data_IF_054195637661
#
_entry.id   IF_054195637661
#
_cell.length_a   1.000
_cell.length_b   1.000
_cell.length_c   1.000
_cell.angle_alpha   90.00
_cell.angle_beta   90.00
_cell.angle_gamma   90.00
#
_symmetry.space_group_name_H-M   'P 1'
#
loop_
_entity.id
_entity.type
_entity.pdbx_description
1 polymer ?
#
# COMPACT_ATOMS: atom_id res chain seq x y z
N UNK A 1 11.32 -5.82 -77.72
CA UNK A 1 13.21 -6.10 -78.07
C UNK A 1 13.65 -4.47 -77.34
N UNK A 2 13.74 -4.34 -76.44
CA UNK A 2 14.52 -3.05 -76.10
C UNK A 2 15.18 -3.72 -74.98
N UNK A 3 16.23 -3.02 -75.24
CA UNK A 3 16.87 -3.32 -74.00
C UNK A 3 17.17 -3.67 -72.32
N UNK A 4 17.78 -3.85 -71.75
CA UNK A 4 17.90 -3.94 -70.11
C UNK A 4 18.69 -3.22 -70.13
N UNK A 5 18.55 -1.74 -68.92
CA UNK A 5 19.45 -0.93 -68.31
C UNK A 5 19.42 -1.65 -66.67
N UNK A 6 21.22 -1.54 -66.82
CA UNK A 6 21.62 -2.24 -65.63
C UNK A 6 21.94 -1.90 -64.58
N UNK A 7 21.44 -1.73 -63.82
CA UNK A 7 21.99 -1.40 -62.12
C UNK A 7 22.08 -0.25 -61.29
N UNK A 8 21.46 0.68 -60.92
CA UNK A 8 21.51 1.11 -59.44
C UNK A 8 20.44 0.04 -58.63
N UNK A 9 20.83 -0.44 -57.52
CA UNK A 9 19.79 -1.24 -56.61
C UNK A 9 19.34 0.38 -55.63
N UNK A 10 17.73 0.41 -55.71
CA UNK A 10 17.58 1.57 -55.01
C UNK A 10 17.54 0.82 -53.31
N UNK A 11 18.39 1.73 -52.77
CA UNK A 11 18.46 1.82 -51.26
C UNK A 11 17.17 1.38 -50.53
N UNK A 12 16.06 0.99 -50.77
CA UNK A 12 14.84 0.69 -50.32
C UNK A 12 14.31 -0.47 -50.46
N UNK A 13 14.82 -1.94 -51.45
CA UNK A 13 14.82 -2.72 -51.63
C UNK A 13 14.94 -4.34 -50.87
N UNK A 14 15.09 -3.84 -50.04
CA UNK A 14 15.15 -4.79 -48.80
C UNK A 14 14.09 -5.23 -47.66
N UNK A 15 13.19 -4.45 -47.57
CA UNK A 15 11.62 -4.76 -47.38
C UNK A 15 10.72 -3.68 -47.54
N UNK A 16 10.10 -3.63 -48.25
CA UNK A 16 9.21 -2.88 -48.98
C UNK A 16 8.16 -3.58 -49.44
N UNK A 17 7.28 -4.12 -48.69
CA UNK A 17 5.69 -4.97 -48.30
C UNK A 17 4.88 -3.80 -49.82
N UNK A 18 4.76 -4.33 -50.83
CA UNK A 18 4.15 -3.84 -51.55
C UNK A 18 3.01 -4.82 -52.19
N UNK A 19 1.54 -4.47 -51.90
CA UNK A 19 0.68 -5.38 -52.84
C UNK A 19 0.01 -4.64 -54.15
N UNK A 20 -0.18 -5.48 -55.11
CA UNK A 20 -0.77 -5.59 -56.38
C UNK A 20 -2.12 -5.49 -56.02
N UNK A 21 -2.76 -4.46 -56.12
CA UNK A 21 -4.41 -5.08 -56.09
C UNK A 21 -4.89 -4.02 -56.99
N UNK A 22 -6.28 -4.99 -57.95
CA UNK A 22 -6.96 -4.95 -59.21
C UNK A 22 -6.61 -5.21 -60.59
N UNK A 23 -7.24 -4.95 -61.52
CA UNK A 23 -7.36 -5.69 -62.76
C UNK A 23 -7.37 -4.53 -63.76
N UNK A 24 -7.31 -4.67 -64.64
CA UNK A 24 -7.12 -4.02 -65.95
C UNK A 24 -8.61 -2.92 -66.09
N UNK A 25 -8.80 -1.68 -65.98
CA UNK A 25 -7.39 -0.77 -66.71
C UNK A 25 -6.42 -0.21 -66.10
N UNK A 26 -6.48 -0.42 -63.91
CA UNK A 26 -5.67 -0.30 -63.21
C UNK A 26 -5.58 -1.00 -61.96
N UNK A 27 -3.92 -1.08 -62.13
CA UNK A 27 -3.51 -1.83 -61.15
C UNK A 27 -3.08 -0.85 -59.80
N UNK A 28 -2.94 -1.09 -58.85
CA UNK A 28 -2.69 -0.14 -57.76
C UNK A 28 -1.64 -0.87 -56.78
N UNK A 29 -0.45 0.21 -56.56
CA UNK A 29 0.58 -0.70 -55.71
C UNK A 29 0.57 0.37 -54.54
N UNK A 30 0.48 -0.16 -53.43
CA UNK A 30 0.68 -0.01 -51.85
C UNK A 30 1.93 -0.20 -51.20
N UNK A 31 2.24 0.53 -50.77
CA UNK A 31 3.73 0.56 -50.27
C UNK A 31 4.08 1.19 -49.19
N UNK A 32 4.58 0.90 -48.13
CA UNK A 32 4.50 1.40 -46.46
C UNK A 32 6.06 2.59 -46.66
N UNK A 33 5.40 4.19 -46.20
CA UNK A 33 6.03 4.88 -46.53
C UNK A 33 7.12 5.50 -45.06
N UNK A 34 6.78 5.16 -43.83
CA UNK A 34 7.65 5.46 -42.73
C UNK A 34 6.44 4.31 -41.62
N UNK A 35 7.67 3.93 -40.83
CA UNK A 35 7.26 2.20 -40.14
C UNK A 35 6.87 3.03 -38.90
N UNK A 36 7.18 4.28 -38.83
CA UNK A 36 6.76 4.83 -37.11
C UNK A 36 5.62 5.16 -37.25
N UNK A 37 4.90 5.71 -38.38
CA UNK A 37 3.77 6.61 -38.28
C UNK A 37 2.51 5.37 -38.95
N UNK A 38 2.58 4.23 -39.50
CA UNK A 38 2.08 3.53 -40.21
C UNK A 38 1.20 3.83 -41.40
N UNK A 39 1.77 4.81 -42.15
CA UNK A 39 1.79 5.46 -43.11
C UNK A 39 1.87 4.83 -44.37
N UNK A 40 0.91 4.74 -45.40
CA UNK A 40 1.04 4.31 -46.54
C UNK A 40 1.35 5.33 -48.08
N UNK A 41 1.67 5.06 -48.85
CA UNK A 41 1.65 5.56 -50.33
C UNK A 41 0.99 4.77 -51.41
N UNK A 42 0.11 4.76 -51.65
CA UNK A 42 -0.46 4.48 -52.98
C UNK A 42 -0.56 4.70 -54.09
N UNK A 43 0.25 4.04 -55.31
CA UNK A 43 0.29 4.37 -56.08
C UNK A 43 -0.16 3.92 -57.29
N UNK A 44 -0.58 4.64 -58.77
CA UNK A 44 -1.40 3.56 -59.56
C UNK A 44 -0.45 3.46 -60.64
N UNK A 45 -0.62 1.82 -60.96
CA UNK A 45 0.22 1.29 -61.40
C UNK A 45 1.77 0.97 -61.38
N UNK A 46 2.22 1.44 -62.73
CA UNK A 46 3.65 1.89 -63.38
C UNK A 46 3.76 3.42 -63.89
N UNK A 47 2.30 4.17 -63.20
CA UNK A 47 2.17 5.33 -64.00
C UNK A 47 3.15 6.31 -63.29
N UNK A 48 4.02 6.04 -62.23
CA UNK A 48 4.75 6.71 -61.65
C UNK A 48 3.45 8.39 -60.55
N UNK A 49 2.52 8.03 -60.55
CA UNK A 49 1.30 8.72 -60.14
C UNK A 49 1.09 7.93 -58.61
N UNK A 50 0.88 9.21 -57.58
CA UNK A 50 0.75 8.64 -56.08
C UNK A 50 -1.05 9.19 -56.00
N UNK A 51 -1.58 8.71 -55.41
CA UNK A 51 -2.91 9.32 -54.90
C UNK A 51 -3.09 9.84 -53.47
N UNK A 52 -3.43 11.54 -53.75
CA UNK A 52 -3.62 12.19 -52.82
C UNK A 52 -5.12 12.48 -52.91
N UNK A 53 -5.67 13.19 -51.59
CA UNK A 53 -6.64 13.85 -50.96
C UNK A 53 -6.64 15.28 -51.35
N UNK A 54 -7.16 15.85 -52.76
CA UNK A 54 -6.96 17.36 -53.07
C UNK A 54 -7.87 17.97 -52.34
N UNK A 55 -8.02 18.90 -51.62
CA UNK A 55 -9.03 19.63 -50.64
C UNK A 55 -9.29 18.94 -49.48
N UNK A 56 -8.62 18.20 -48.71
CA UNK A 56 -8.80 17.26 -47.27
C UNK A 56 -9.15 18.15 -46.57
N UNK A 57 -8.73 19.78 -46.30
CA UNK A 57 -9.64 20.25 -45.53
C UNK A 57 -10.82 21.16 -46.29
N UNK A 58 -11.13 21.43 -47.34
CA UNK A 58 -12.49 21.56 -47.71
C UNK A 58 -14.08 20.76 -47.19
N UNK A 59 -14.76 21.22 -46.80
CA UNK A 59 -15.90 20.10 -45.98
C UNK A 59 -16.69 20.14 -46.95
N UNK A 60 -16.48 20.57 -48.43
CA UNK A 60 -17.82 19.70 -49.39
C UNK A 60 -17.64 19.57 -50.94
N UNK A 61 -16.12 18.95 -50.54
CA UNK A 61 -15.96 17.90 -52.07
C UNK A 61 -14.25 17.79 -51.72
N UNK A 62 -14.30 16.58 -50.81
CA UNK A 62 -12.44 16.10 -50.97
C UNK A 62 -13.04 15.10 -51.99
N UNK A 63 -11.92 15.55 -52.87
CA UNK A 63 -11.72 14.50 -54.51
C UNK A 63 -9.90 13.92 -54.18
N UNK A 64 -10.44 12.29 -54.45
CA UNK A 64 -9.20 12.00 -55.03
C UNK A 64 -8.69 12.02 -55.85
N UNK A 65 -6.59 12.47 -55.99
CA UNK A 65 -6.17 13.24 -57.10
C UNK A 65 -5.24 12.32 -57.06
N UNK A 66 -4.17 12.21 -58.92
CA UNK A 66 -3.00 11.31 -58.84
C UNK A 66 -2.27 12.34 -58.96
N UNK A 67 -1.09 12.65 -58.44
CA UNK A 67 -0.14 13.47 -58.55
C UNK A 67 1.31 12.56 -59.02
N UNK A 68 2.38 13.66 -59.96
CA UNK A 68 3.90 12.78 -60.21
C UNK A 68 4.29 12.46 -58.60
N UNK A 69 5.06 11.45 -58.27
CA UNK A 69 5.77 10.48 -57.73
C UNK A 69 6.79 12.22 -56.60
N UNK A 70 7.12 12.44 -57.52
CA UNK A 70 8.46 13.48 -57.26
C UNK A 70 8.40 14.79 -56.61
N UNK A 71 7.00 15.17 -56.66
CA UNK A 71 6.49 16.38 -55.42
C UNK A 71 6.32 15.94 -53.90
N UNK A 72 6.16 16.91 -53.01
CA UNK A 72 6.92 16.88 -51.68
C UNK A 72 5.43 16.22 -51.23
N UNK A 73 5.53 15.39 -50.57
CA UNK A 73 5.46 14.00 -50.19
C UNK A 73 4.82 13.77 -48.41
N UNK A 74 4.14 15.02 -47.95
CA UNK A 74 3.59 14.82 -46.35
C UNK A 74 2.62 14.58 -46.78
N UNK A 75 1.44 14.74 -47.83
CA UNK A 75 0.35 14.94 -47.85
C UNK A 75 -0.80 13.81 -48.53
N UNK A 76 0.23 13.16 -49.17
CA UNK A 76 0.25 12.06 -50.11
C UNK A 76 0.15 10.38 -49.57
N UNK A 77 0.34 10.77 -47.97
CA UNK A 77 0.41 9.60 -47.17
C UNK A 77 -1.34 9.11 -46.82
N UNK A 78 -1.47 8.16 -46.67
CA UNK A 78 -2.59 7.20 -45.97
C UNK A 78 -2.58 6.49 -44.42
N UNK A 79 -3.14 6.41 -43.25
CA UNK A 79 -3.64 5.73 -42.43
C UNK A 79 -4.74 4.84 -42.94
N UNK A 80 -4.40 3.44 -42.67
CA UNK A 80 -5.50 2.17 -42.67
C UNK A 80 -5.96 2.08 -41.42
N UNK A 81 -7.10 2.28 -41.23
CA UNK A 81 -8.07 2.34 -39.85
C UNK A 81 -8.74 0.63 -40.22
N UNK A 82 -9.15 -0.21 -39.46
CA UNK A 82 -9.44 -1.31 -39.28
C UNK A 82 -10.91 -1.47 -38.78
N UNK A 83 -11.87 -0.10 -39.43
CA UNK A 83 -13.23 -0.68 -39.46
C UNK A 83 -13.96 -1.80 -38.96
N UNK A 84 -13.78 -2.52 -38.46
CA UNK A 84 -13.87 -3.83 -37.79
C UNK A 84 -14.17 -5.21 -38.91
N UNK A 85 -13.71 -6.00 -39.35
CA UNK A 85 -14.16 -7.10 -39.90
C UNK A 85 -15.20 -7.85 -38.88
N UNK A 86 -16.24 -8.02 -39.66
CA UNK A 86 -17.18 -9.07 -38.99
C UNK A 86 -16.59 -10.34 -38.19
N UNK A 87 -15.69 -10.03 -37.30
CA UNK A 87 -15.41 -11.10 -36.10
C UNK A 87 -15.05 -10.45 -34.76
N UNK A 88 -15.78 -9.67 -34.16
CA UNK A 88 -15.97 -9.26 -33.00
C UNK A 88 -16.58 -10.33 -31.82
N UNK A 89 -17.24 -10.87 -32.44
CA UNK A 89 -17.61 -12.08 -31.45
C UNK A 89 -16.87 -12.39 -30.87
N UNK A 90 -15.81 -13.18 -30.99
CA UNK A 90 -14.48 -14.16 -30.58
C UNK A 90 -13.70 -13.08 -29.89
N UNK A 91 -13.58 -11.40 -29.84
CA UNK A 91 -12.72 -10.89 -29.24
C UNK A 91 -13.95 -10.38 -28.02
N UNK A 92 -15.29 -10.09 -28.44
CA UNK A 92 -15.91 -9.64 -27.01
C UNK A 92 -16.75 -11.07 -26.59
N UNK A 93 -16.22 -12.65 -26.73
CA UNK A 93 -16.68 -13.38 -26.05
C UNK A 93 -15.49 -13.61 -25.05
N UNK A 94 -13.96 -13.50 -25.36
CA UNK A 94 -12.52 -13.40 -24.47
C UNK A 94 -12.75 -12.25 -23.83
N UNK A 95 -13.38 -11.47 -24.05
CA UNK A 95 -13.38 -10.17 -23.31
C UNK A 95 -14.47 -10.31 -22.08
N UNK A 96 -15.71 -10.64 -22.61
CA UNK A 96 -16.87 -11.15 -21.69
C UNK A 96 -16.74 -12.44 -20.23
N UNK A 97 -15.61 -13.45 -21.23
CA UNK A 97 -15.00 -14.36 -19.88
C UNK A 97 -14.05 -13.74 -19.23
N UNK A 98 -13.03 -12.81 -19.69
CA UNK A 98 -12.32 -11.79 -18.78
C UNK A 98 -13.06 -11.38 -17.89
N UNK A 99 -14.12 -10.33 -18.06
CA UNK A 99 -14.72 -9.21 -17.37
C UNK A 99 -15.80 -10.38 -16.43
N UNK A 100 -15.86 -11.86 -16.83
CA UNK A 100 -16.45 -12.38 -15.71
C UNK A 100 -15.37 -13.07 -14.53
N UNK A 101 -14.26 -13.22 -14.64
CA UNK A 101 -13.20 -13.32 -13.52
C UNK A 101 -12.97 -12.75 -13.21
N UNK A 102 -13.04 -11.47 -13.52
CA UNK A 102 -12.68 -10.00 -13.26
C UNK A 102 -14.06 -9.73 -11.75
N UNK A 103 -15.01 -10.06 -12.64
CA UNK A 103 -16.11 -9.74 -11.15
C UNK A 103 -16.13 -10.58 -10.10
N UNK A 104 -15.40 -12.07 -10.46
CA UNK A 104 -15.69 -13.03 -9.56
C UNK A 104 -14.49 -13.43 -8.33
N UNK A 105 -13.03 -12.13 -9.29
CA UNK A 105 -12.11 -11.79 -8.30
C UNK A 105 -12.71 -10.50 -7.73
N UNK A 106 -13.24 -9.57 -8.08
CA UNK A 106 -13.51 -8.68 -7.27
C UNK A 106 -14.43 -8.98 -6.14
N UNK A 107 -15.53 -9.84 -6.39
CA UNK A 107 -16.58 -10.57 -4.89
C UNK A 107 -15.37 -11.21 -4.46
N UNK A 108 -14.63 -12.08 -4.50
CA UNK A 108 -13.75 -13.02 -3.56
C UNK A 108 -13.09 -11.76 -2.58
N UNK A 109 -12.91 -10.43 -3.05
CA UNK A 109 -12.11 -9.68 -2.59
C UNK A 109 -12.83 -8.92 -1.48
N UNK A 110 -13.88 -8.43 -2.00
CA UNK A 110 -14.90 -8.14 -1.56
C UNK A 110 -15.57 -8.22 0.14
N UNK A 111 -15.93 -10.16 -0.18
CA UNK A 111 -15.69 -11.09 0.70
C UNK A 111 -14.62 -11.01 1.72
N UNK A 112 -13.25 -10.46 1.05
CA UNK A 112 -12.27 -10.79 2.18
C UNK A 112 -12.48 -9.30 2.74
N UNK A 113 -12.45 -8.19 2.31
CA UNK A 113 -12.72 -7.01 2.92
C UNK A 113 -13.64 -7.31 4.04
N UNK A 114 -14.84 -7.34 4.37
CA UNK A 114 -15.80 -7.50 4.65
C UNK A 114 -15.77 -8.33 6.18
N UNK A 115 -14.52 -9.64 6.17
CA UNK A 115 -13.70 -10.47 6.93
C UNK A 115 -13.22 -10.12 7.23
N UNK A 116 -12.32 -9.03 7.39
CA UNK A 116 -11.18 -8.30 7.59
C UNK A 116 -12.18 -6.90 8.25
N UNK A 117 -12.96 -6.55 8.03
CA UNK A 117 -13.91 -5.76 9.22
C UNK A 117 -14.06 -5.93 10.13
N UNK A 118 -14.62 -7.31 9.76
CA UNK A 118 -15.28 -7.76 11.12
C UNK A 118 -14.58 -8.40 12.23
N UNK A 119 -12.87 -8.67 11.56
CA UNK A 119 -12.10 -9.11 12.50
C UNK A 119 -11.68 -7.45 13.30
N UNK A 120 -11.64 -6.81 12.26
CA UNK A 120 -10.60 -5.33 12.81
C UNK A 120 -11.75 -4.83 14.36
N UNK A 121 -13.14 -4.66 13.95
CA UNK A 121 -14.14 -4.21 14.88
C UNK A 121 -14.04 -5.46 15.96
N UNK A 122 -14.24 -6.89 16.07
CA UNK A 122 -14.00 -7.61 16.97
C UNK A 122 -12.64 -7.42 17.96
N UNK A 123 -11.38 -6.92 17.46
CA UNK A 123 -10.45 -6.71 18.15
C UNK A 123 -10.44 -5.23 18.93
N UNK A 124 -11.15 -4.05 18.07
CA UNK A 124 -11.34 -3.13 18.45
C UNK A 124 -12.49 -2.84 20.07
N UNK A 125 -13.35 -3.94 19.87
CA UNK A 125 -14.43 -4.12 21.05
C UNK A 125 -13.28 -4.57 22.28
N UNK A 126 -12.01 -5.74 21.84
CA UNK A 126 -11.53 -6.34 22.78
C UNK A 126 -10.76 -5.39 23.36
N UNK A 127 -10.14 -4.57 22.67
CA UNK A 127 -9.17 -3.36 23.23
C UNK A 127 -9.87 -2.76 24.16
N UNK A 128 -11.25 -1.98 23.77
CA UNK A 128 -11.69 -1.12 24.26
C UNK A 128 -12.26 -1.73 26.07
N UNK A 129 -12.57 -2.99 25.52
CA UNK A 129 -12.74 -4.25 27.47
C UNK A 129 -11.43 -3.73 28.10
N UNK A 130 -11.06 -4.31 27.43
CA UNK A 130 -9.11 -4.29 28.24
C UNK A 130 -8.81 -2.91 28.55
N UNK A 131 -9.17 -2.17 28.01
CA UNK A 131 -8.71 -0.64 28.55
C UNK A 131 -9.76 -0.65 29.36
N UNK A 132 -11.14 -0.65 29.56
CA UNK A 132 -11.86 -0.57 30.66
C UNK A 132 -11.50 -1.38 31.87
N UNK A 133 -11.16 -2.21 31.79
CA UNK A 133 -10.52 -3.18 32.74
C UNK A 133 -9.62 -2.72 33.58
N UNK A 134 -8.50 -2.25 32.67
CA UNK A 134 -7.13 -1.93 33.24
C UNK A 134 -7.19 -0.58 34.03
N UNK A 135 -8.28 0.32 33.62
CA UNK A 135 -9.04 1.99 34.13
C UNK A 135 -9.29 1.14 35.49
N UNK A 136 -10.32 0.30 35.89
CA UNK A 136 -11.07 -0.12 36.95
C UNK A 136 -10.51 -0.70 37.82
N UNK A 137 -8.74 -1.53 37.07
CA UNK A 137 -8.03 -1.92 37.96
C UNK A 137 -7.05 -0.85 38.39
N UNK A 138 -6.68 -0.07 37.68
CA UNK A 138 -5.76 1.34 38.25
C UNK A 138 -6.89 2.18 38.94
N UNK A 139 -8.11 2.19 39.42
CA UNK A 139 -8.61 2.87 40.29
C UNK A 139 -8.76 2.11 41.44
N UNK A 140 -9.64 1.18 41.36
CA UNK A 140 -9.20 -0.21 42.77
C UNK A 140 -7.89 0.65 43.44
N UNK A 141 -6.92 -0.05 42.56
CA UNK A 141 -5.20 0.29 43.18
C UNK A 141 -5.07 1.47 43.86
N UNK A 142 -5.36 2.71 43.01
CA UNK A 142 -5.23 3.91 43.52
C UNK A 142 -6.17 4.28 44.65
N UNK A 143 -7.46 3.82 45.06
CA UNK A 143 -8.29 3.30 45.77
C UNK A 143 -7.93 3.13 47.24
N UNK A 144 -7.42 1.89 46.86
CA UNK A 144 -6.78 1.07 48.26
C UNK A 144 -5.43 1.27 48.43
N UNK A 145 -4.67 1.94 47.78
CA UNK A 145 -3.35 2.60 48.38
C UNK A 145 -3.74 4.13 48.96
N UNK A 146 -4.88 4.33 48.94
CA UNK A 146 -5.77 5.94 49.52
C UNK A 146 -6.06 5.07 50.73
N UNK A 147 -6.95 4.12 50.79
CA UNK A 147 -7.50 3.47 51.88
C UNK A 147 -6.16 3.48 53.30
N UNK A 148 -5.05 2.47 52.31
CA UNK A 148 -3.97 2.66 53.43
C UNK A 148 -3.38 3.47 54.13
N UNK A 149 -3.02 4.27 53.39
CA UNK A 149 -2.28 5.88 54.05
C UNK A 149 -3.49 6.18 55.05
N UNK A 150 -4.78 6.51 54.79
CA UNK A 150 -5.51 7.39 55.38
C UNK A 150 -5.48 6.42 56.84
N UNK A 151 -6.08 5.47 56.70
CA UNK A 151 -6.12 4.37 57.99
C UNK A 151 -5.51 3.31 58.51
N UNK A 152 -3.95 2.87 57.63
CA UNK A 152 -3.23 1.68 58.38
C UNK A 152 -2.40 2.58 59.13
N UNK A 153 -1.92 3.73 58.32
CA UNK A 153 -0.93 4.38 58.42
C UNK A 153 -0.58 5.25 59.92
N UNK A 154 -1.61 5.68 60.29
CA UNK A 154 -2.05 6.73 61.41
C UNK A 154 -1.87 5.89 62.48
N UNK A 155 -2.50 4.49 62.69
CA UNK A 155 -2.75 3.44 63.65
C UNK A 155 -1.08 2.76 63.98
N UNK A 156 -0.44 2.62 62.82
CA UNK A 156 0.62 2.28 62.87
C UNK A 156 2.01 2.99 63.48
N UNK A 157 1.65 4.40 63.33
CA UNK A 157 2.31 5.58 63.73
C UNK A 157 2.08 5.29 65.32
N UNK A 158 1.02 5.09 65.56
CA UNK A 158 0.17 5.31 67.17
C UNK A 158 1.05 4.36 67.89
N UNK A 159 0.51 3.33 67.37
CA UNK A 159 1.26 2.02 68.14
C UNK A 159 2.90 2.23 68.40
N UNK A 160 3.59 2.48 67.12
CA UNK A 160 4.41 2.42 67.24
C UNK A 160 5.42 3.48 68.01
N UNK A 161 5.12 4.80 68.57
CA UNK A 161 4.57 5.61 69.79
C UNK A 161 4.66 5.00 71.16
N UNK A 162 3.71 4.35 70.76
CA UNK A 162 3.32 3.70 72.19
C UNK A 162 4.44 2.76 72.65
N UNK A 163 5.10 1.78 71.79
CA UNK A 163 5.90 0.67 72.16
C UNK A 163 6.79 1.75 72.51
N UNK A 164 7.46 2.81 71.52
CA UNK A 164 8.81 3.71 72.24
C UNK A 164 8.39 4.44 73.48
N UNK A 165 7.14 4.76 73.58
CA UNK A 165 6.85 5.64 75.49
C UNK A 165 7.17 4.16 76.49
N UNK A 166 6.86 2.82 76.04
CA UNK A 166 6.57 1.74 76.85
C UNK A 166 8.24 1.58 76.95
N UNK A 167 9.06 1.28 75.84
CA UNK A 167 10.54 1.18 76.23
C UNK A 167 11.14 2.12 77.03
N UNK A 168 11.01 3.44 76.52
CA UNK A 168 11.67 4.35 77.48
C UNK A 168 11.00 4.39 78.99
N UNK A 169 9.73 4.22 79.22
CA UNK A 169 9.77 4.51 80.54
C UNK A 169 10.15 2.61 81.24
N UNK A 170 10.43 1.52 80.71
CA UNK A 170 11.18 0.59 80.90
C UNK A 170 12.84 0.66 80.99
N UNK A 171 13.10 1.52 80.62
CA UNK A 171 14.67 1.89 80.70
C UNK A 171 14.35 2.78 81.59
N UNK A 172 13.72 3.34 82.04
CA UNK A 172 13.97 4.62 83.11
C UNK A 172 13.98 3.76 84.44
N UNK A 173 13.10 2.70 84.55
CA UNK A 173 12.41 1.69 85.56
C UNK A 173 14.06 1.31 86.16
N UNK A 174 14.45 0.29 84.84
CA UNK A 174 15.81 -0.13 85.25
C UNK A 174 17.38 1.25 85.77
N UNK A 175 17.14 2.04 85.27
CA UNK A 175 18.30 2.83 85.48
C UNK A 175 17.93 3.05 87.23
N UNK A 176 16.85 3.51 87.51
CA UNK A 176 16.24 3.58 88.88
C UNK A 176 16.79 2.46 89.56
N UNK A 177 16.41 1.29 89.37
CA UNK A 177 17.16 -0.36 90.29
C UNK A 177 18.38 -0.12 89.75
N UNK A 178 19.06 0.33 88.88
CA UNK A 178 20.31 0.20 88.86
C UNK A 178 20.96 1.32 90.27
N UNK A 179 21.05 2.57 89.89
CA UNK A 179 20.70 3.24 91.04
C UNK A 179 20.72 2.92 92.38
N UNK A 180 19.38 2.66 92.84
CA UNK A 180 19.10 1.60 93.86
C UNK A 180 19.98 0.83 94.43
N UNK A 181 20.51 -0.46 93.69
CA UNK A 181 21.48 -1.37 94.20
C UNK A 181 22.99 -0.88 93.77
N UNK A 182 23.43 0.03 93.57
CA UNK A 182 24.58 0.97 93.46
C UNK A 182 24.58 1.43 94.94
N UNK A 183 23.39 2.12 95.14
CA UNK A 183 23.54 2.86 96.48
C UNK A 183 23.88 1.91 97.96
N UNK A 184 22.95 0.65 97.64
CA UNK A 184 22.53 -0.45 98.46
C UNK A 184 24.09 -1.22 98.98
N UNK A 185 25.11 -1.36 98.59
CA UNK A 185 26.33 -1.87 98.32
C UNK A 185 26.08 -3.56 98.25
N UNK A 186 25.26 -3.51 97.50
CA UNK A 186 24.88 -5.31 97.24
C UNK A 186 25.40 -4.94 95.88
N UNK A 187 26.46 -6.67 95.64
CA UNK A 187 27.34 -6.22 94.54
C UNK A 187 26.25 -7.36 93.66
N UNK A 188 26.02 -6.32 92.72
CA UNK A 188 25.59 -6.29 91.11
C UNK A 188 25.99 -7.85 90.77
N UNK A 189 25.28 -8.81 91.21
CA UNK A 189 25.95 -10.16 89.75
C UNK A 189 25.25 -9.65 88.15
N UNK A 190 25.94 -9.61 87.68
CA UNK A 190 26.20 -9.10 86.22
C UNK A 190 24.65 -10.65 85.72
N UNK A 191 23.75 -9.86 85.94
CA UNK A 191 22.85 -10.75 85.07
C UNK A 191 22.57 -10.03 83.58
N UNK A 192 23.55 -10.87 82.47
CA UNK A 192 23.08 -10.34 81.17
C UNK A 192 22.00 -10.92 80.63
N UNK A 193 21.35 -10.07 80.34
CA UNK A 193 19.66 -10.31 79.48
C UNK A 193 20.46 -10.80 78.05
N UNK A 194 20.67 -11.63 77.62
CA UNK A 194 20.25 -12.05 75.55
C UNK A 194 18.87 -11.50 76.04
N UNK A 195 19.04 -10.43 74.63
CA UNK A 195 17.47 -10.09 74.27
C UNK A 195 17.75 -11.17 72.30
N UNK A 196 16.81 -11.88 72.45
CA UNK A 196 16.59 -12.32 70.95
C UNK A 196 16.03 -12.04 70.69
N UNK A 197 16.02 -11.35 69.21
CA UNK A 197 15.48 -10.91 68.20
C UNK A 197 14.91 -12.20 67.31
N UNK A 198 13.48 -12.39 67.33
CA UNK A 198 13.12 -13.43 66.13
C UNK A 198 12.64 -12.99 64.87
N UNK A 199 13.15 -13.30 63.45
CA UNK A 199 13.03 -13.47 62.52
C UNK A 199 11.95 -13.54 62.00
#
# INVERSE_FOLDING_TARGET
MYLADSGKPDPRDEKAIWTLCGRYPTTWKIYQGNEDYNMYIIEQGDSGRVVDLFSATSPNNPKLCTYPKGDWVAWKRWRFERLSDDTGEVEIQARDQLIGEYRDQLAAKDAEVVRLQKQLESQSQELNQLKREATQTSGNRGSFENRFFDLLLPELRMANRRYEDETAALRNRLDRFEHLASQASIPLLSFRFKIYCLR
#
